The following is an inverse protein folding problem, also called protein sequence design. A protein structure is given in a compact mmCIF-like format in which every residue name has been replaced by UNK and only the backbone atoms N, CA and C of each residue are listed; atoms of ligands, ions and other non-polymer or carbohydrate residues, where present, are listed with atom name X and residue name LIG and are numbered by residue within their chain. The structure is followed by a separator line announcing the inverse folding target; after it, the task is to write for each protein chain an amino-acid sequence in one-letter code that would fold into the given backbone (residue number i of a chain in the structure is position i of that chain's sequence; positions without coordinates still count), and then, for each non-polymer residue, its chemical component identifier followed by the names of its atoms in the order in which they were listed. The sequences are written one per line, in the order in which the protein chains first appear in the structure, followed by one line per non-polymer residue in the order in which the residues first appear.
data_IF_859625004097
#
_entry.id   IF_859625004097
#
_cell.length_a   1.000
_cell.length_b   1.000
_cell.length_c   1.000
_cell.angle_alpha   90.00
_cell.angle_beta   90.00
_cell.angle_gamma   90.00
#
_symmetry.space_group_name_H-M   'P 1'
#
loop_
_entity.id
_entity.type
_entity.pdbx_description
1 polymer ?
#
# COMPACT_ATOMS: atom_id res chain seq x y z
N UNK A 1 -22.79 -21.89 73.59
CA UNK A 1 -21.90 -20.95 73.04
C UNK A 1 -21.59 -22.22 71.27
N UNK A 2 -22.53 -21.76 70.85
CA UNK A 2 -21.96 -22.43 69.20
C UNK A 2 -20.36 -22.20 68.89
N UNK A 3 -19.58 -23.30 67.97
CA UNK A 3 -18.72 -23.08 67.36
C UNK A 3 -18.91 -22.77 65.94
N UNK A 4 -18.47 -21.70 65.54
CA UNK A 4 -18.99 -21.31 64.28
C UNK A 4 -17.87 -22.31 63.14
N UNK A 5 -18.80 -22.96 62.23
CA UNK A 5 -18.06 -23.68 60.82
C UNK A 5 -16.92 -22.73 60.00
N UNK A 6 -16.15 -22.16 59.71
CA UNK A 6 -15.75 -21.74 58.56
C UNK A 6 -16.21 -21.89 57.32
N UNK A 7 -16.79 -20.51 56.38
CA UNK A 7 -17.43 -20.60 55.26
C UNK A 7 -16.72 -21.22 54.43
N UNK A 8 -16.64 -22.22 53.60
CA UNK A 8 -16.12 -22.82 51.73
C UNK A 8 -16.30 -21.78 51.09
N UNK A 9 -14.72 -21.27 51.28
CA UNK A 9 -14.15 -19.92 50.25
C UNK A 9 -15.00 -20.56 48.65
N UNK A 10 -15.70 -19.71 47.99
CA UNK A 10 -16.01 -20.39 46.31
C UNK A 10 -14.44 -20.38 45.46
N UNK A 11 -13.93 -20.76 44.32
CA UNK A 11 -13.29 -21.12 43.68
C UNK A 11 -13.47 -19.57 43.24
N UNK A 12 -11.79 -19.18 43.35
CA UNK A 12 -11.38 -17.37 42.59
C UNK A 12 -11.90 -18.08 40.96
N UNK A 13 -11.91 -17.44 39.92
CA UNK A 13 -11.97 -17.47 38.77
C UNK A 13 -10.04 -17.63 38.46
N UNK A 14 -10.57 -18.53 37.49
CA UNK A 14 -8.93 -18.35 36.81
C UNK A 14 -8.74 -17.38 35.67
N UNK A 15 -7.30 -16.95 35.69
CA UNK A 15 -7.15 -15.83 34.82
C UNK A 15 -7.39 -16.12 33.32
N UNK A 16 -7.55 -17.58 32.93
CA UNK A 16 -7.44 -18.03 31.53
C UNK A 16 -8.68 -17.83 31.10
N UNK A 17 -10.01 -17.31 31.93
CA UNK A 17 -11.07 -17.09 30.65
C UNK A 17 -11.71 -16.05 29.73
N UNK A 18 -10.11 -14.93 29.91
CA UNK A 18 -10.25 -13.43 29.34
C UNK A 18 -9.72 -13.82 28.00
N UNK A 19 -9.30 -14.81 27.33
CA UNK A 19 -8.82 -14.92 26.09
C UNK A 19 -10.14 -15.02 25.41
N UNK A 20 -10.68 -14.36 24.78
CA UNK A 20 -11.78 -13.81 23.84
C UNK A 20 -12.09 -15.09 23.06
N UNK A 21 -12.87 -16.20 22.96
CA UNK A 21 -13.78 -16.86 21.79
C UNK A 21 -12.98 -15.95 20.36
N UNK A 22 -11.86 -16.84 19.85
CA UNK A 22 -12.00 -16.89 18.57
C UNK A 22 -13.42 -16.75 17.83
N UNK A 23 -13.76 -15.50 17.47
CA UNK A 23 -14.99 -15.05 16.85
C UNK A 23 -14.20 -14.95 15.19
N UNK A 24 -14.42 -16.09 14.72
CA UNK A 24 -14.58 -15.91 13.04
C UNK A 24 -15.47 -14.34 12.59
N UNK A 25 -14.43 -13.60 12.70
CA UNK A 25 -15.19 -11.87 12.19
C UNK A 25 -16.07 -12.31 10.98
N UNK A 26 -17.12 -11.89 11.18
CA UNK A 26 -18.23 -12.67 10.40
C UNK A 26 -17.79 -11.22 9.62
N UNK A 27 -17.94 -11.60 7.87
CA UNK A 27 -17.82 -10.91 6.87
C UNK A 27 -18.55 -9.53 6.84
N UNK A 28 -18.57 -8.44 7.42
CA UNK A 28 -19.20 -7.17 7.85
C UNK A 28 -18.62 -6.22 6.43
N UNK A 29 -19.85 -5.59 5.77
CA UNK A 29 -19.77 -4.67 5.07
C UNK A 29 -18.14 -3.36 5.57
N UNK A 30 -19.09 -3.22 7.12
CA UNK A 30 -17.71 -2.04 7.59
C UNK A 30 -16.45 -3.25 8.37
N UNK A 31 -16.34 -4.11 8.07
CA UNK A 31 -14.87 -4.36 7.51
C UNK A 31 -13.68 -4.46 6.47
N UNK A 32 -15.22 -4.41 5.37
CA UNK A 32 -14.48 -4.34 4.21
C UNK A 32 -13.90 -3.18 3.99
N UNK A 33 -14.92 -1.94 4.54
CA UNK A 33 -14.82 -0.42 3.97
C UNK A 33 -13.52 0.01 5.31
N UNK A 34 -13.47 -0.59 6.15
CA UNK A 34 -12.36 -0.10 7.11
C UNK A 34 -11.05 -0.91 6.58
N UNK A 35 -11.53 -1.93 5.98
CA UNK A 35 -10.07 -2.96 6.08
C UNK A 35 -9.71 -1.69 4.22
N UNK A 36 -10.54 -1.33 3.55
CA UNK A 36 -9.82 -0.37 2.09
C UNK A 36 -9.07 0.80 2.62
N UNK A 37 -9.60 1.48 3.32
CA UNK A 37 -9.23 2.93 4.39
C UNK A 37 -7.78 2.29 4.99
N UNK A 38 -7.73 1.83 5.96
CA UNK A 38 -6.28 1.21 6.41
C UNK A 38 -5.25 0.77 6.37
N UNK A 39 -5.62 -0.41 5.52
CA UNK A 39 -4.58 -1.52 5.02
C UNK A 39 -4.32 -0.70 3.44
N UNK A 40 -5.39 -0.31 2.64
CA UNK A 40 -4.88 -0.21 1.31
C UNK A 40 -5.00 1.37 1.15
N UNK A 41 -4.62 2.12 2.32
CA UNK A 41 -4.60 3.91 1.97
C UNK A 41 -2.89 3.94 1.34
N UNK A 42 -1.93 2.70 1.70
CA UNK A 42 -0.76 3.13 1.44
C UNK A 42 -0.66 2.83 0.11
N UNK A 43 -0.66 1.61 -0.85
CA UNK A 43 -0.67 1.20 -1.88
C UNK A 43 -1.75 1.81 -2.88
N UNK A 44 -2.81 2.60 -2.08
CA UNK A 44 -3.78 3.16 -3.20
C UNK A 44 -3.23 4.97 -3.90
N UNK A 45 -1.87 5.27 -2.87
CA UNK A 45 -1.68 6.52 -3.12
C UNK A 45 -0.07 6.43 -4.31
N UNK A 46 0.11 5.27 -4.67
CA UNK A 46 1.47 5.03 -5.51
C UNK A 46 1.33 5.48 -6.92
N UNK A 47 -0.12 5.45 -7.31
CA UNK A 47 -0.58 6.04 -8.72
C UNK A 47 -0.26 7.12 -8.79
N UNK A 48 -0.23 8.25 -7.76
CA UNK A 48 0.36 9.47 -7.92
C UNK A 48 1.81 9.74 -8.58
N UNK A 49 2.49 8.64 -8.19
CA UNK A 49 4.26 8.78 -8.50
C UNK A 49 4.89 7.28 -9.07
N UNK A 50 4.21 6.32 -9.03
CA UNK A 50 5.35 5.53 -9.02
C UNK A 50 5.49 4.96 -11.09
N UNK A 51 4.58 5.47 -11.78
CA UNK A 51 4.85 5.54 -12.62
C UNK A 51 5.50 6.42 -13.77
N UNK A 52 5.18 7.53 -13.10
CA UNK A 52 5.59 8.47 -14.29
C UNK A 52 7.45 8.44 -13.19
N UNK A 53 7.43 8.04 -12.28
CA UNK A 53 8.96 7.58 -11.79
C UNK A 53 9.86 6.65 -12.80
N UNK A 54 8.86 5.89 -12.72
CA UNK A 54 9.34 4.29 -13.76
C UNK A 54 9.64 4.71 -15.24
N UNK A 55 8.67 5.57 -15.89
CA UNK A 55 9.14 6.36 -17.14
C UNK A 55 9.89 7.16 -17.50
N UNK A 56 10.51 7.73 -15.95
CA UNK A 56 11.49 8.61 -16.22
C UNK A 56 12.95 8.07 -15.92
N UNK A 57 12.83 6.86 -15.13
CA UNK A 57 13.88 5.96 -15.26
C UNK A 57 14.30 5.27 -16.60
N UNK A 58 13.14 5.09 -17.01
CA UNK A 58 13.13 4.34 -18.28
C UNK A 58 14.21 5.35 -19.48
N UNK A 59 14.38 6.83 -19.25
CA UNK A 59 14.97 7.40 -20.21
C UNK A 59 13.92 7.62 -20.88
N UNK A 60 14.20 6.88 -22.35
CA UNK A 60 13.43 7.93 -23.36
C UNK A 60 11.79 7.67 -23.17
N UNK A 61 11.03 8.55 -23.45
CA UNK A 61 9.33 8.32 -23.38
C UNK A 61 9.13 7.74 -25.32
N UNK A 62 9.38 6.35 -25.33
CA UNK A 62 8.71 5.51 -25.97
C UNK A 62 8.04 4.73 -25.81
N UNK A 63 7.01 4.03 -27.03
CA UNK A 63 6.33 2.66 -26.95
C UNK A 63 6.85 1.66 -26.13
N UNK A 64 8.21 1.41 -26.18
CA UNK A 64 8.56 0.44 -25.45
C UNK A 64 9.06 0.51 -24.13
N UNK A 65 9.28 1.80 -23.80
CA UNK A 65 9.21 2.08 -21.88
C UNK A 65 7.60 2.34 -21.51
N UNK A 66 6.24 2.71 -22.20
CA UNK A 66 5.17 2.39 -21.55
C UNK A 66 4.69 1.39 -21.43
N UNK A 67 4.61 0.27 -22.70
CA UNK A 67 4.30 -0.99 -22.21
C UNK A 67 5.17 -1.87 -21.45
N UNK A 68 6.67 -1.96 -21.29
CA UNK A 68 7.29 -1.81 -20.47
C UNK A 68 7.01 -1.97 -19.14
N UNK A 69 7.11 -0.45 -18.78
CA UNK A 69 6.72 -0.38 -17.46
C UNK A 69 5.40 -0.74 -16.99
N UNK A 70 4.06 -0.35 -18.02
CA UNK A 70 3.04 -1.12 -17.34
C UNK A 70 3.09 -2.57 -17.16
N UNK A 71 3.91 -3.47 -17.83
CA UNK A 71 3.88 -4.72 -17.42
C UNK A 71 4.76 -5.10 -16.54
N UNK A 72 5.78 -4.63 -16.40
CA UNK A 72 6.42 -4.26 -14.92
C UNK A 72 5.62 -4.54 -13.82
N UNK A 73 4.82 -3.24 -14.05
CA UNK A 73 3.62 -2.90 -12.52
C UNK A 73 2.93 -3.68 -12.43
N UNK A 74 1.91 -4.14 -13.67
CA UNK A 74 1.28 -5.16 -13.70
C UNK A 74 1.80 -6.75 -12.68
N UNK A 75 2.55 -6.58 -13.25
CA UNK A 75 3.25 -8.16 -13.22
C UNK A 75 4.32 -7.99 -11.43
N UNK A 76 4.37 -7.02 -10.85
CA UNK A 76 4.44 -6.57 -9.79
C UNK A 76 3.61 -6.79 -8.63
N UNK A 77 2.81 -5.96 -8.89
CA UNK A 77 1.26 -5.76 -7.90
C UNK A 77 0.39 -7.66 -8.31
N UNK A 78 1.06 -7.92 -9.43
CA UNK A 78 0.26 -9.63 -9.30
C UNK A 78 1.07 -10.82 -8.86
N UNK A 79 2.24 -10.58 -8.67
CA UNK A 79 3.23 -11.47 -8.23
C UNK A 79 3.94 -11.15 -6.53
N UNK A 80 3.91 -9.90 -6.61
CA UNK A 80 3.90 -9.34 -5.19
C UNK A 80 2.62 -9.43 -4.06
N UNK A 81 1.71 -8.54 -4.21
CA UNK A 81 0.57 -8.05 -3.56
C UNK A 81 -0.10 -9.40 -4.09
N UNK A 82 -0.84 -9.75 -4.77
CA UNK A 82 -2.41 -10.72 -4.89
C UNK A 82 -1.78 -12.09 -4.82
N UNK A 83 -0.29 -12.67 -5.47
CA UNK A 83 0.00 -13.90 -5.42
C UNK A 83 0.60 -14.17 -3.83
N UNK A 84 2.01 -13.65 -3.90
CA UNK A 84 2.53 -13.62 -2.50
C UNK A 84 2.11 -13.30 -0.97
N UNK A 85 1.70 -12.10 -1.03
CA UNK A 85 0.42 -11.07 0.01
C UNK A 85 -0.62 -11.39 -0.04
N UNK A 86 -1.37 -11.44 -0.87
CA UNK A 86 -2.78 -11.93 -0.41
C UNK A 86 -2.98 -13.39 -0.49
N UNK A 87 -2.38 -13.89 -0.88
CA UNK A 87 -3.20 -15.63 -1.29
C UNK A 87 -1.84 -16.42 -0.59
N UNK A 88 -1.10 -16.18 -0.35
CA UNK A 88 0.08 -17.07 0.11
C UNK A 88 0.35 -16.55 1.52
N UNK A 89 0.69 -15.45 1.72
CA UNK A 89 1.09 -15.57 3.35
C UNK A 89 -0.24 -15.02 4.41
N UNK A 90 -1.11 -14.48 3.66
CA UNK A 90 -2.51 -14.39 3.94
C UNK A 90 -3.38 -15.91 4.98
N UNK A 91 -2.78 -17.23 4.31
CA UNK A 91 -2.52 -18.84 4.39
C UNK A 91 -1.83 -19.06 5.41
N UNK A 92 -0.33 -18.59 5.82
CA UNK A 92 0.21 -18.62 6.61
C UNK A 92 -0.40 -17.85 8.32
N UNK A 93 -1.21 -18.03 8.87
CA UNK A 93 -1.62 -17.37 9.15
C UNK A 93 -1.64 -18.06 11.02
N UNK A 94 -1.24 -17.82 11.67
CA UNK A 94 -0.73 -17.90 13.24
C UNK A 94 -1.70 -17.56 14.25
N UNK A 95 -2.92 -18.10 14.69
CA UNK A 95 -4.02 -18.04 15.24
C UNK A 95 -4.84 -16.32 14.93
N UNK A 96 -4.46 -15.74 14.12
CA UNK A 96 -5.15 -14.54 13.41
C UNK A 96 -4.37 -13.32 13.73
N UNK A 97 -3.25 -13.33 13.98
CA UNK A 97 -1.45 -12.49 14.69
C UNK A 97 -0.93 -12.44 13.08
N UNK A 98 -0.99 -11.87 12.10
CA UNK A 98 -0.05 -11.23 11.31
C UNK A 98 0.61 -10.07 11.71
N UNK A 99 1.83 -10.13 11.44
CA UNK A 99 2.95 -9.03 11.56
C UNK A 99 4.36 -9.37 11.89
N UNK A 100 5.21 -8.60 11.21
CA UNK A 100 6.60 -8.67 11.47
C UNK A 100 7.13 -8.80 12.89
N UNK A 101 6.31 -8.08 13.61
CA UNK A 101 6.16 -8.40 15.83
C UNK A 101 5.70 -9.67 15.73
N UNK A 102 5.07 -10.90 15.55
CA UNK A 102 4.79 -12.22 15.72
C UNK A 102 5.63 -12.89 15.54
N UNK A 103 6.62 -12.44 13.97
CA UNK A 103 8.13 -13.48 13.46
C UNK A 103 8.71 -13.16 14.31
N UNK A 104 8.72 -11.81 14.82
CA UNK A 104 10.15 -11.72 16.09
C UNK A 104 9.86 -11.86 17.16
N UNK A 105 8.69 -12.06 18.22
CA UNK A 105 8.41 -12.50 19.08
C UNK A 105 9.01 -14.36 19.19
N UNK A 106 8.79 -14.57 18.04
CA UNK A 106 8.92 -16.25 17.72
C UNK A 106 10.55 -16.27 17.19
N UNK A 107 11.09 -15.27 16.48
CA UNK A 107 12.24 -15.56 16.32
C UNK A 107 13.58 -15.03 17.73
N UNK A 108 12.75 -14.60 18.67
CA UNK A 108 13.38 -14.28 19.93
C UNK A 108 13.08 -15.51 20.83
N UNK A 109 11.86 -15.94 21.27
CA UNK A 109 11.36 -17.43 21.68
C UNK A 109 12.93 -18.68 21.36
N UNK A 110 12.96 -18.28 20.66
CA UNK A 110 13.80 -20.11 20.24
C UNK A 110 15.64 -19.34 19.96
N UNK A 111 15.81 -17.82 20.15
CA UNK A 111 17.53 -17.56 20.19
C UNK A 111 17.95 -17.76 21.55
N UNK A 112 18.85 -19.00 21.77
CA UNK A 112 19.99 -18.75 22.62
C UNK A 112 20.79 -17.40 23.37
N UNK A 113 20.41 -17.19 24.32
CA UNK A 113 20.89 -15.74 25.00
C UNK A 113 21.87 -15.59 24.87
N UNK A 114 22.85 -14.70 24.45
CA UNK A 114 24.28 -15.37 24.32
C UNK A 114 25.36 -15.21 22.91
N UNK A 115 24.26 -15.68 22.06
CA UNK A 115 25.23 -16.09 20.47
C UNK A 115 25.53 -15.03 19.75
N UNK A 116 26.24 -15.42 18.84
CA UNK A 116 26.61 -14.53 17.72
C UNK A 116 25.38 -14.66 16.92
N UNK A 117 24.76 -16.10 16.74
CA UNK A 117 23.71 -15.68 16.51
C UNK A 117 22.26 -14.79 16.75
N UNK A 118 22.18 -14.88 18.15
CA UNK A 118 21.11 -13.66 18.58
C UNK A 118 21.58 -12.15 18.41
N UNK A 119 23.12 -11.80 18.46
CA UNK A 119 23.53 -10.42 18.22
C UNK A 119 23.17 -10.11 16.57
N UNK A 120 23.78 -10.93 15.85
CA UNK A 120 23.52 -10.95 14.25
C UNK A 120 21.53 -10.65 14.07
N UNK A 121 20.77 -11.62 14.55
CA UNK A 121 19.23 -11.04 14.78
C UNK A 121 19.15 -9.71 15.28
N UNK A 122 19.69 -9.09 16.89
CA UNK A 122 19.41 -8.25 17.19
C UNK A 122 19.76 -7.05 16.52
N UNK A 123 20.76 -7.22 15.71
CA UNK A 123 21.49 -6.33 14.73
C UNK A 123 20.60 -5.62 13.27
N UNK A 124 20.17 -6.95 13.04
CA UNK A 124 19.26 -7.21 11.34
C UNK A 124 17.73 -6.33 12.31
N UNK A 125 17.47 -6.75 13.56
CA UNK A 125 16.59 -6.25 13.82
C UNK A 125 16.05 -4.76 13.71
N UNK A 126 17.48 -4.10 14.48
CA UNK A 126 17.35 -3.03 14.54
C UNK A 126 17.52 -2.30 13.42
N UNK A 127 18.08 -2.80 12.53
CA UNK A 127 18.38 -2.26 11.00
C UNK A 127 17.17 -2.41 10.27
N UNK A 128 15.94 -2.94 10.63
CA UNK A 128 14.75 -3.15 10.13
C UNK A 128 14.15 -2.17 10.62
N UNK A 129 14.15 -1.83 11.70
CA UNK A 129 13.20 -0.92 12.44
C UNK A 129 13.67 0.53 11.91
N UNK A 130 14.61 0.84 11.96
CA UNK A 130 15.38 2.13 11.14
C UNK A 130 14.48 2.10 9.88
N UNK A 131 14.92 1.46 8.41
CA UNK A 131 14.14 0.95 7.35
C UNK A 131 13.04 1.32 7.63
N UNK A 132 11.86 0.49 8.36
CA UNK A 132 10.70 1.29 8.53
C UNK A 132 10.16 2.32 9.35
N UNK A 133 11.45 2.78 9.83
CA UNK A 133 10.54 4.24 9.98
C UNK A 133 11.09 5.24 9.34
N UNK A 134 11.78 4.74 8.91
CA UNK A 134 12.34 5.98 7.12
C UNK A 134 11.22 6.02 6.63
N UNK A 135 10.78 4.50 5.88
CA UNK A 135 9.54 4.38 5.21
C UNK A 135 8.16 4.95 5.54
N UNK A 136 7.75 4.87 7.03
CA UNK A 136 7.28 6.02 7.52
C UNK A 136 7.06 7.34 7.56
N UNK A 137 8.30 7.97 7.41
CA UNK A 137 8.71 9.14 7.09
C UNK A 137 8.45 9.50 5.89
N UNK A 138 9.20 9.11 5.05
CA UNK A 138 9.22 8.93 3.52
C UNK A 138 7.63 8.99 3.18
N UNK A 139 6.74 8.16 2.91
CA UNK A 139 5.99 7.71 2.48
C UNK A 139 4.54 8.89 2.55
N UNK A 140 4.44 9.26 3.59
CA UNK A 140 3.43 10.96 3.87
C UNK A 140 4.05 12.21 3.13
N UNK A 141 5.46 12.13 3.04
CA UNK A 141 6.23 13.12 2.50
C UNK A 141 5.80 13.03 0.73
N UNK A 142 6.05 12.28 0.03
CA UNK A 142 5.96 11.76 -1.34
C UNK A 142 4.61 12.24 -1.82
N UNK A 143 3.94 11.44 -0.71
CA UNK A 143 2.11 11.10 -1.45
C UNK A 143 1.64 12.64 -1.55
N UNK A 144 1.86 13.43 -0.36
CA UNK A 144 1.45 14.94 -0.16
C UNK A 144 2.03 15.86 -1.23
N UNK A 145 3.39 15.57 -1.36
CA UNK A 145 3.93 16.33 -2.34
C UNK A 145 3.60 16.49 -3.66
N UNK A 146 3.49 14.63 -4.24
CA UNK A 146 2.98 14.68 -5.57
C UNK A 146 1.33 14.99 -5.23
N UNK A 147 0.14 15.13 -4.40
CA UNK A 147 -0.74 15.27 -4.26
C UNK A 147 -0.75 17.35 -4.54
N UNK A 148 0.03 18.09 -3.96
CA UNK A 148 0.34 19.26 -4.50
C UNK A 148 1.16 20.14 -5.85
N UNK A 149 1.80 18.60 -6.33
CA UNK A 149 2.24 18.84 -7.43
C UNK A 149 1.32 19.00 -8.59
N UNK A 150 0.38 17.98 -8.52
CA UNK A 150 -0.83 18.17 -9.36
C UNK A 150 -1.60 19.25 -9.30
N UNK A 151 -1.55 20.27 -8.76
CA UNK A 151 -2.02 21.36 -8.61
C UNK A 151 -1.15 22.33 -9.20
N UNK A 152 0.23 22.26 -9.57
CA UNK A 152 0.42 22.93 -10.53
C UNK A 152 0.19 22.52 -11.95
N UNK A 153 -0.47 21.10 -12.44
CA UNK A 153 -1.23 20.86 -13.68
C UNK A 153 -2.31 22.08 -13.42
N UNK A 154 -3.08 22.13 -12.93
CA UNK A 154 -4.16 23.29 -12.96
C UNK A 154 -4.24 24.62 -13.16
N UNK A 155 -2.70 25.25 -12.21
CA UNK A 155 -2.63 26.22 -12.01
C UNK A 155 -1.38 26.80 -12.10
N UNK A 156 -0.44 27.47 -12.84
CA UNK A 156 1.03 27.82 -12.85
C UNK A 156 0.99 28.92 -11.89
N UNK A 157 0.14 29.19 -11.30
CA UNK A 157 0.63 29.95 -9.74
C UNK A 157 0.84 29.20 -8.90
N UNK A 158 0.78 28.27 -8.23
CA UNK A 158 0.88 27.14 -7.65
C UNK A 158 2.40 27.03 -7.43
N UNK A 159 3.22 27.46 -8.77
CA UNK A 159 4.69 27.03 -8.58
C UNK A 159 5.30 26.85 -7.35
N UNK A 160 5.09 28.01 -6.50
CA UNK A 160 6.24 28.60 -5.12
C UNK A 160 5.38 27.98 -3.98
N UNK A 161 3.91 27.77 -3.76
CA UNK A 161 2.96 27.33 -3.32
C UNK A 161 3.09 26.11 -2.75
N UNK A 162 3.59 24.89 -3.71
CA UNK A 162 4.02 23.86 -3.21
C UNK A 162 4.10 23.18 -2.08
N UNK A 163 5.59 23.68 -2.07
CA UNK A 163 6.39 23.24 -0.90
C UNK A 163 5.46 24.07 0.46
N UNK A 164 5.11 25.44 0.24
CA UNK A 164 4.54 25.52 1.62
C UNK A 164 2.94 25.30 2.31
N UNK A 165 2.46 24.73 1.06
CA UNK A 165 1.19 23.53 1.25
C UNK A 165 1.94 23.07 1.94
N UNK A 166 2.37 21.74 0.95
CA UNK A 166 2.44 20.65 1.49
C UNK A 166 3.05 20.07 3.27
N UNK A 167 4.13 21.26 3.24
CA UNK A 167 4.36 21.34 4.88
C UNK A 167 3.14 22.03 5.73
N UNK A 168 2.31 22.81 4.87
CA UNK A 168 0.73 22.94 6.11
C UNK A 168 0.23 21.72 6.21
N UNK A 169 -0.18 21.73 5.16
CA UNK A 169 -1.26 20.14 5.39
C UNK A 169 -0.58 19.29 6.07
N UNK A 170 0.71 18.77 6.19
CA UNK A 170 1.63 17.51 6.53
C UNK A 170 1.26 18.15 8.68
N UNK A 171 1.63 19.43 8.72
CA UNK A 171 1.95 19.74 10.08
C UNK A 171 0.18 20.05 10.04
N UNK A 172 -0.65 20.44 9.67
CA UNK A 172 -2.36 20.40 9.90
C UNK A 172 -2.70 18.86 10.73
N UNK A 173 -2.13 17.98 9.65
CA UNK A 173 -2.93 16.27 9.68
C UNK A 173 -1.87 15.64 10.85
N UNK A 174 -0.95 15.85 11.28
CA UNK A 174 -0.21 15.74 12.70
C UNK A 174 -0.83 16.31 13.64
N UNK A 175 -1.34 17.43 13.92
CA UNK A 175 -1.83 18.67 14.48
C UNK A 175 -3.21 17.98 14.72
N UNK A 176 -3.67 17.65 14.32
CA UNK A 176 -5.56 17.12 14.25
C UNK A 176 -5.10 15.48 14.53
N UNK A 177 -4.49 14.70 14.59
CA UNK A 177 -4.50 13.82 14.95
C UNK A 177 -4.12 13.47 16.28
N UNK A 178 -3.35 14.30 17.18
CA UNK A 178 -3.14 14.75 18.75
C UNK A 178 -4.75 14.67 19.32
N UNK A 179 -5.82 14.67 18.55
CA UNK A 179 -7.29 14.36 18.92
C UNK A 179 -7.69 13.28 18.97
N UNK A 180 -7.29 12.14 18.71
CA UNK A 180 -7.08 10.94 18.85
C UNK A 180 -7.62 10.41 17.20
N UNK A 181 -6.78 9.16 16.86
CA UNK A 181 -7.23 8.31 15.55
C UNK A 181 -7.90 7.93 15.30
N UNK A 182 -9.17 7.07 16.44
CA UNK A 182 -10.18 6.45 16.08
C UNK A 182 -11.47 6.84 15.08
N UNK A 183 -11.58 8.62 14.98
CA UNK A 183 -12.63 9.19 14.53
C UNK A 183 -11.93 9.26 12.89
N UNK A 184 -10.27 9.84 13.07
CA UNK A 184 -9.91 10.10 11.41
C UNK A 184 -10.15 8.87 10.56
N UNK A 185 -9.73 7.53 11.63
CA UNK A 185 -9.41 6.22 10.68
C UNK A 185 -11.04 5.55 10.26
N UNK A 186 -11.94 6.02 11.13
CA UNK A 186 -13.22 5.92 10.68
C UNK A 186 -13.68 6.56 9.26
N UNK A 187 -13.23 8.19 8.92
CA UNK A 187 -13.58 8.16 7.73
C UNK A 187 -12.50 8.12 6.70
N UNK A 188 -11.63 7.68 6.88
CA UNK A 188 -10.54 6.91 6.02
C UNK A 188 -10.88 6.16 4.68
N UNK A 189 -11.98 4.78 5.21
CA UNK A 189 -12.34 3.81 4.76
C UNK A 189 -13.66 4.44 2.98
N UNK A 190 -14.45 5.10 3.68
CA UNK A 190 -15.16 5.67 2.56
C UNK A 190 -13.88 7.09 1.77
N UNK A 191 -13.51 7.61 1.93
CA UNK A 191 -12.77 8.53 1.11
C UNK A 191 -11.34 7.72 0.54
N UNK A 192 -11.15 6.54 1.30
CA UNK A 192 -10.44 5.66 0.06
C UNK A 192 -11.23 4.86 -0.94
N UNK A 193 -12.70 4.53 -1.03
CA UNK A 193 -13.85 3.99 -1.38
C UNK A 193 -13.80 4.72 -3.16
N UNK A 194 -13.79 6.36 -2.25
CA UNK A 194 -14.34 7.48 -3.63
C UNK A 194 -12.72 7.20 -4.51
N UNK A 195 -11.75 7.79 -3.77
CA UNK A 195 -10.49 8.07 -4.01
C UNK A 195 -10.55 6.52 -5.54
N UNK A 196 -10.38 5.06 -4.97
CA UNK A 196 -10.68 3.98 -5.62
C UNK A 196 -11.47 3.88 -7.49
N UNK A 197 -12.65 4.54 -6.59
CA UNK A 197 -13.63 4.32 -7.88
C UNK A 197 -13.15 5.63 -9.04
N UNK A 198 -12.67 6.68 -8.51
CA UNK A 198 -12.68 8.11 -9.36
C UNK A 198 -11.12 7.47 -9.98
N UNK A 199 -10.15 7.08 -9.42
CA UNK A 199 -8.95 6.31 -10.76
C UNK A 199 -9.29 5.27 -11.13
N UNK A 200 -10.43 4.31 -11.03
CA UNK A 200 -11.28 3.29 -12.10
C UNK A 200 -11.72 4.25 -12.99
N UNK A 201 -12.65 5.16 -13.06
CA UNK A 201 -13.45 5.70 -13.54
C UNK A 201 -12.53 6.60 -14.48
N UNK A 202 -11.53 7.23 -14.28
CA UNK A 202 -10.26 8.23 -15.26
C UNK A 202 -10.02 6.89 -15.93
N UNK A 203 -9.14 5.75 -15.08
CA UNK A 203 -8.83 4.79 -15.44
C UNK A 203 -8.87 4.25 -17.52
N UNK A 204 -10.18 4.23 -17.00
CA UNK A 204 -11.29 3.69 -17.92
C UNK A 204 -11.60 4.35 -19.32
N UNK A 205 -11.92 5.77 -18.61
CA UNK A 205 -11.78 6.46 -19.83
C UNK A 205 -11.38 7.18 -20.73
N UNK A 206 -9.40 6.97 -20.07
CA UNK A 206 -7.92 7.13 -20.59
C UNK A 206 -7.78 6.03 -21.67
N UNK A 207 -7.63 4.79 -21.28
CA UNK A 207 -7.67 4.09 -21.82
C UNK A 207 -8.60 3.79 -23.30
N UNK A 208 -9.68 4.92 -23.60
CA UNK A 208 -9.93 4.75 -24.53
C UNK A 208 -9.33 4.97 -25.55
N UNK A 209 -8.22 6.00 -25.33
CA UNK A 209 -7.22 7.01 -26.40
C UNK A 209 -6.39 6.15 -26.92
N UNK A 210 -5.88 5.00 -26.00
CA UNK A 210 -4.48 3.82 -27.05
C UNK A 210 -4.96 2.61 -26.22
N UNK A 211 -6.52 1.48 -27.00
CA UNK A 211 -6.47 0.04 -25.80
C UNK A 211 -5.17 -0.38 -26.25
N UNK A 212 -3.94 -0.05 -26.77
CA UNK A 212 -2.79 -0.87 -27.15
C UNK A 212 -2.13 -1.23 -25.51
N UNK A 213 -2.59 -0.09 -24.84
CA UNK A 213 -1.96 -0.45 -23.20
C UNK A 213 -2.01 -1.74 -23.08
N UNK A 214 -3.25 -2.39 -23.23
CA UNK A 214 -4.09 -3.40 -22.71
C UNK A 214 -3.37 -4.92 -23.39
N UNK A 215 -2.13 -4.56 -24.17
CA UNK A 215 -1.05 -5.83 -24.15
C UNK A 215 0.02 -5.82 -23.49
N UNK A 216 0.31 -4.90 -22.40
CA UNK A 216 1.01 -4.68 -21.60
C UNK A 216 0.92 -5.99 -20.64
N UNK A 217 -0.13 -6.30 -20.27
CA UNK A 217 -0.38 -7.74 -19.77
C UNK A 217 0.75 -8.96 -20.34
N UNK A 218 1.01 -8.56 -21.39
CA UNK A 218 2.38 -9.81 -21.83
C UNK A 218 3.73 -9.69 -20.85
N UNK A 219 4.11 -10.16 -20.33
CA UNK A 219 5.52 -10.09 -19.34
C UNK A 219 6.44 -9.73 -20.54
N UNK A 220 6.25 -10.35 -21.40
CA UNK A 220 7.33 -10.00 -22.58
C UNK A 220 7.57 -8.46 -23.06
N UNK A 221 6.89 -7.63 -22.51
CA UNK A 221 7.19 -5.87 -22.37
C UNK A 221 7.56 -5.81 -21.72
N UNK A 222 8.10 -6.08 -20.03
CA UNK A 222 8.69 -5.86 -19.63
C UNK A 222 10.01 -6.12 -19.34
N UNK A 223 10.65 -7.40 -19.76
CA UNK A 223 11.62 -8.06 -20.05
C UNK A 223 12.22 -7.49 -21.40
N UNK A 224 11.48 -7.18 -22.67
CA UNK A 224 12.32 -6.45 -23.63
C UNK A 224 12.53 -5.15 -23.19
N UNK A 225 11.83 -3.97 -22.32
CA UNK A 225 12.49 -2.92 -21.91
C UNK A 225 13.54 -3.14 -20.62
N UNK A 226 13.59 -4.14 -20.06
CA UNK A 226 15.01 -4.30 -19.17
C UNK A 226 16.22 -4.70 -20.33
N UNK A 227 15.87 -6.03 -20.88
CA UNK A 227 16.83 -6.46 -21.45
C UNK A 227 17.42 -5.40 -23.01
N UNK A 228 16.26 -4.37 -23.50
CA UNK A 228 17.32 -3.20 -24.54
C UNK A 228 17.99 -2.15 -23.51
N UNK A 229 17.59 -2.13 -22.39
CA UNK A 229 18.06 -0.80 -21.99
C UNK A 229 18.61 -1.26 -20.38
N UNK A 230 19.61 -2.41 -20.52
CA UNK A 230 20.26 -3.26 -19.49
C UNK A 230 20.89 -1.78 -18.52
N UNK A 231 21.10 -0.53 -18.97
CA UNK A 231 21.80 0.51 -18.30
C UNK A 231 20.82 1.10 -17.20
N UNK A 232 19.61 1.18 -17.20
CA UNK A 232 19.26 1.87 -16.25
C UNK A 232 17.77 0.63 -15.93
N UNK A 233 18.21 -0.65 -16.04
CA UNK A 233 17.13 -1.32 -15.94
C UNK A 233 16.90 -1.84 -14.02
N UNK A 234 18.16 -1.64 -13.57
CA UNK A 234 17.92 -1.40 -12.24
C UNK A 234 17.32 -0.42 -11.59
N UNK A 235 17.42 1.08 -12.30
CA UNK A 235 16.58 1.97 -11.87
C UNK A 235 15.43 1.82 -12.09
N UNK A 236 14.87 1.55 -13.31
CA UNK A 236 13.40 1.16 -13.24
C UNK A 236 12.74 -0.32 -12.70
N UNK A 237 13.22 -1.09 -12.01
CA UNK A 237 12.94 -2.03 -11.55
C UNK A 237 12.62 -1.46 -9.58
N UNK A 238 13.41 -0.19 -9.24
CA UNK A 238 13.56 0.04 -8.22
C UNK A 238 12.30 1.20 -8.12
N UNK A 239 12.20 1.60 -9.71
CA UNK A 239 10.82 2.90 -9.65
C UNK A 239 9.51 2.26 -9.62
N UNK A 240 9.81 0.63 -10.38
CA UNK A 240 8.43 0.00 -10.21
C UNK A 240 8.00 -0.57 -9.06
N UNK A 241 9.34 -0.66 -7.74
CA UNK A 241 8.87 -1.11 -6.87
C UNK A 241 7.76 -0.07 -5.94
N UNK A 242 8.24 1.27 -6.61
CA UNK A 242 6.93 2.02 -6.00
C UNK A 242 5.62 1.50 -5.88
N UNK A 243 5.17 0.89 -6.40
CA UNK A 243 3.73 0.55 -6.98
C UNK A 243 3.38 -0.37 -5.62
N UNK A 244 4.07 -1.06 -5.22
CA UNK A 244 4.09 -2.15 -4.38
C UNK A 244 3.83 -1.76 -2.40
N UNK A 245 4.73 -0.58 -2.40
CA UNK A 245 4.61 0.17 -1.30
C UNK A 245 3.52 0.45 -0.71
N UNK A 246 3.41 -0.11 0.64
CA UNK A 246 2.24 -0.24 1.96
C UNK A 246 1.84 -1.44 1.63
N UNK A 247 2.13 -2.13 1.03
CA UNK A 247 2.21 -3.88 0.67
C UNK A 247 2.82 -4.70 2.06
N UNK A 248 3.69 -3.99 2.81
CA UNK A 248 3.58 -4.66 4.14
C UNK A 248 2.82 -4.22 5.45
N UNK A 249 1.52 -3.17 4.80
CA UNK A 249 0.92 -2.75 5.73
C UNK A 249 -0.63 -3.62 5.89
N UNK A 250 -0.69 -4.20 4.52
CA UNK A 250 -1.34 -5.42 4.32
C UNK A 250 -0.51 -6.67 5.43
N UNK A 251 0.36 -6.65 5.66
CA UNK A 251 0.39 -8.26 6.58
C UNK A 251 0.13 -7.60 8.07
N UNK A 252 0.33 -6.61 8.15
CA UNK A 252 0.21 -6.25 9.99
C UNK A 252 -0.99 -5.66 10.36
N UNK A 253 -1.78 -5.21 9.47
CA UNK A 253 -3.65 -4.81 9.71
C UNK A 253 -4.27 -5.95 9.69
N UNK A 254 -3.39 -7.39 9.32
CA UNK A 254 -4.69 -8.76 9.50
C UNK A 254 -5.15 -8.82 10.34
N UNK A 255 -4.45 -8.66 11.62
CA UNK A 255 -5.03 -9.07 12.81
C UNK A 255 -6.10 -8.22 13.34
N UNK A 256 -6.48 -7.30 12.67
CA UNK A 256 -7.67 -5.97 12.90
C UNK A 256 -8.79 -6.18 12.17
N UNK A 257 -8.33 -6.71 10.85
CA UNK A 257 -10.11 -6.85 9.88
C UNK A 257 -9.80 -8.46 9.60
N UNK A 258 -8.94 -9.16 9.96
CA UNK A 258 -9.06 -10.45 9.23
C UNK A 258 -8.67 -10.57 7.59
N UNK A 259 -8.62 -11.74 7.21
CA UNK A 259 -8.06 -12.07 5.70
C UNK A 259 -9.95 -12.13 4.68
N UNK A 260 -10.59 -12.47 4.99
CA UNK A 260 -11.83 -12.53 4.33
C UNK A 260 -12.25 -10.70 3.89
N UNK A 261 -12.28 -9.95 4.70
CA UNK A 261 -12.59 -8.16 3.99
C UNK A 261 -11.50 -7.92 3.36
N UNK A 262 -10.29 -8.18 4.02
CA UNK A 262 -8.88 -7.45 3.15
C UNK A 262 -8.87 -8.01 1.68
N UNK A 263 -8.96 -9.66 1.28
CA UNK A 263 -9.15 -10.35 0.40
C UNK A 263 -10.24 -9.68 -0.39
N UNK A 264 -11.41 -9.88 -0.18
CA UNK A 264 -12.74 -8.99 -0.97
C UNK A 264 -12.32 -7.65 -1.25
N UNK A 265 -11.85 -6.68 -0.18
CA UNK A 265 -11.73 -5.41 -1.37
C UNK A 265 -11.07 -5.20 -1.84
N UNK A 266 -9.28 -5.76 -1.99
CA UNK A 266 -8.27 -6.52 -2.93
C UNK A 266 -9.10 -6.89 -4.20
N UNK A 267 -9.92 -7.79 -4.43
CA UNK A 267 -10.15 -8.41 -5.78
C UNK A 267 -11.15 -7.55 -5.84
N UNK A 268 -12.37 -6.75 -5.22
CA UNK A 268 -13.03 -6.37 -5.50
C UNK A 268 -13.24 -4.58 -6.23
N UNK A 269 -12.16 -4.27 -5.68
CA UNK A 269 -12.04 -2.85 -6.09
C UNK A 269 -10.53 -2.24 -5.91
N UNK A 270 -9.90 -2.53 -5.11
CA UNK A 270 -8.11 -1.78 -5.11
C UNK A 270 -7.40 -2.81 -6.28
N UNK A 271 -7.25 -3.85 -6.62
CA UNK A 271 -6.20 -4.35 -7.81
C UNK A 271 -7.30 -3.92 -9.14
N UNK A 272 -8.54 -3.97 -9.34
CA UNK A 272 -8.78 -3.18 -10.79
C UNK A 272 -8.63 -1.85 -10.92
N UNK A 273 -8.69 -1.55 -9.52
CA UNK A 273 -8.69 0.44 -9.95
C UNK A 273 -7.05 1.06 -10.02
N UNK A 274 -6.37 -0.30 -9.50
CA UNK A 274 -5.20 0.60 -9.27
C UNK A 274 -4.34 0.08 -10.99
N UNK A 275 -5.04 -1.08 -11.55
CA UNK A 275 -4.43 -1.25 -12.91
C UNK A 275 -5.53 -0.78 -13.84
N UNK A 276 -6.71 -0.30 -13.67
CA UNK A 276 -6.98 0.66 -14.90
C UNK A 276 -6.36 1.99 -14.37
N UNK A 277 -5.92 2.20 -13.47
CA UNK A 277 -5.57 3.74 -13.18
C UNK A 277 -4.21 3.82 -14.30
N UNK A 278 -2.76 2.85 -13.80
CA UNK A 278 -1.92 2.77 -14.27
C UNK A 278 -1.79 2.85 -16.39
N UNK A 279 -2.87 1.80 -16.90
CA UNK A 279 -3.05 1.19 -17.77
C UNK A 279 -3.82 2.67 -18.58
N UNK A 280 -4.57 3.34 -17.98
CA UNK A 280 -5.29 4.64 -18.37
C UNK A 280 -3.92 6.02 -18.29
N UNK A 281 -3.33 5.79 -17.78
CA UNK A 281 -1.96 6.91 -17.41
C UNK A 281 -0.72 6.50 -18.33
N UNK A 282 -0.59 5.53 -18.87
CA UNK A 282 -0.08 4.77 -19.82
C UNK A 282 -0.54 5.05 -21.07
N UNK A 283 -1.62 5.04 -21.70
CA UNK A 283 -2.88 5.20 -22.30
C UNK A 283 -2.85 6.90 -23.21
N UNK A 284 -2.59 7.92 -22.14
CA UNK A 284 -2.78 8.78 -22.05
C UNK A 284 -1.03 9.27 -22.87
N UNK A 285 0.09 9.06 -22.06
CA UNK A 285 0.85 9.33 -22.63
C UNK A 285 1.41 8.42 -24.20
N UNK A 286 0.94 7.50 -24.50
CA UNK A 286 1.23 7.18 -25.96
C UNK A 286 0.14 7.72 -27.01
N UNK A 287 -1.06 8.33 -26.30
CA UNK A 287 -1.82 9.02 -27.29
C UNK A 287 -1.56 10.19 -27.60
N UNK A 288 -0.70 10.84 -26.86
CA UNK A 288 -0.17 12.75 -26.66
C UNK A 288 1.43 12.33 -27.25
N UNK A 289 1.87 11.47 -27.29
CA UNK A 289 3.09 10.83 -28.14
C UNK A 289 4.29 11.98 -27.47
N UNK A 290 4.24 12.38 -26.46
CA UNK A 290 5.52 13.10 -25.62
C UNK A 290 4.98 12.75 -24.45
N UNK A 291 6.00 13.50 -23.57
CA UNK A 291 5.80 12.81 -22.11
C UNK A 291 5.11 14.04 -21.23
N UNK A 292 4.16 13.46 -20.73
CA UNK A 292 2.95 14.59 -19.75
C UNK A 292 3.54 14.27 -18.16
N UNK A 293 3.98 15.76 -17.83
CA UNK A 293 4.36 15.03 -16.11
C UNK A 293 3.12 15.18 -15.85
N UNK A 294 2.83 14.36 -14.07
CA UNK A 294 1.65 14.55 -13.45
C UNK A 294 0.24 13.90 -14.03
N UNK A 295 1.07 12.78 -14.94
CA UNK A 295 -0.29 12.45 -15.80
C UNK A 295 -1.53 11.59 -15.33
N UNK A 296 -1.53 11.11 -14.26
CA UNK A 296 -3.04 11.30 -13.45
C UNK A 296 -3.68 12.51 -13.32
N UNK A 297 -3.14 13.39 -13.24
CA UNK A 297 -4.20 14.82 -12.75
C UNK A 297 -4.35 15.45 -14.45
N UNK A 298 -3.94 15.03 -15.45
CA UNK A 298 -4.21 15.24 -16.72
C UNK A 298 -5.36 13.99 -17.76
N UNK A 299 -5.10 13.04 -16.77
CA UNK A 299 -6.08 12.16 -17.16
C UNK A 299 -7.86 12.80 -16.94
N UNK A 300 -7.92 13.71 -15.91
CA UNK A 300 -9.18 14.18 -15.36
C UNK A 300 -9.15 15.54 -16.43
N UNK A 301 -8.56 15.98 -16.76
CA UNK A 301 -8.57 17.36 -18.01
C UNK A 301 -8.88 16.92 -19.59
N UNK A 302 -7.93 15.74 -19.52
CA UNK A 302 -8.44 15.03 -20.94
C UNK A 302 -9.73 14.26 -21.39
N UNK A 303 -10.70 14.02 -20.24
CA UNK A 303 -12.30 13.63 -20.47
C UNK A 303 -12.88 14.89 -20.41
#
# INVERSE_FOLDING_TARGET
LSAVRPASAAPRPRPDDEYGASRTRALSLAAVVGATGVVYGDIGTSPLYALEETLTEAGHFDRLAVLGALSLIFWALTLSVTIKYVSVIMRADNEGEGGILAMFALAQRNSVAGSLWARAVVGLALAGTAFFFCDSLITPAITVLSAAEGLRAISPGFNDAVVPLTLGVIAALFAYQRRGTARIGALFGPVMILWFVVLAATGIAAIRADPVVLYAINPFYGIDLLTRRPGVALAVIGAVFLCITGGEALYADMGHFGKGPVRLAWFSLIWPALLLNYFGQGALQLAQGHYIPQTLYHMVSAS
#
